data_IF_623432257972
#
_entry.id   IF_623432257972
#
_cell.length_a   1.000
_cell.length_b   1.000
_cell.length_c   1.000
_cell.angle_alpha   90.00
_cell.angle_beta   90.00
_cell.angle_gamma   90.00
#
_symmetry.space_group_name_H-M   'P 1'
#
loop_
_entity.id
_entity.type
_entity.pdbx_description
1 polymer ?
#
# COMPACT_ATOMS: atom_id res chain seq x y z
N UNK A 1 -11.76 -3.83 20.52
CA UNK A 1 -12.93 -3.42 20.50
C UNK A 1 -13.11 -2.51 19.35
N UNK A 2 -13.75 -3.34 18.20
CA UNK A 2 -13.80 -2.98 16.36
C UNK A 2 -14.43 -1.46 16.55
N UNK A 3 -13.49 -0.19 16.31
CA UNK A 3 -14.23 0.96 15.99
C UNK A 3 -14.52 0.45 14.14
N UNK A 4 -15.74 -0.21 14.41
CA UNK A 4 -15.68 -0.26 13.05
C UNK A 4 -16.21 1.67 12.25
N UNK A 5 -15.85 1.82 11.60
CA UNK A 5 -16.63 2.39 10.05
C UNK A 5 -17.69 3.17 10.41
N UNK A 6 -17.96 4.02 11.12
CA UNK A 6 -18.80 4.44 12.27
C UNK A 6 -18.88 6.22 11.50
N UNK A 7 -17.88 6.04 11.20
CA UNK A 7 -17.91 7.79 10.98
C UNK A 7 -18.20 8.53 9.62
N UNK A 8 -18.37 7.38 8.37
CA UNK A 8 -18.85 7.51 7.46
C UNK A 8 -20.15 6.98 7.60
N UNK A 9 -20.80 7.12 8.72
CA UNK A 9 -22.44 6.68 8.89
C UNK A 9 -22.79 8.58 9.33
N UNK A 10 -22.55 9.23 8.87
CA UNK A 10 -23.22 10.85 8.84
C UNK A 10 -24.47 10.55 7.70
N UNK A 11 -25.38 10.74 7.93
CA UNK A 11 -26.38 10.59 7.11
C UNK A 11 -26.06 10.98 5.75
N UNK A 12 -26.02 10.52 4.59
CA UNK A 12 -25.62 11.20 3.23
C UNK A 12 -25.82 12.56 2.54
N UNK A 13 -27.01 13.26 3.65
CA UNK A 13 -27.04 14.33 3.76
C UNK A 13 -26.05 15.70 4.58
N UNK A 14 -25.59 14.89 4.99
CA UNK A 14 -23.96 15.32 5.82
C UNK A 14 -22.81 15.53 4.90
N UNK A 15 -22.72 14.70 4.12
CA UNK A 15 -21.40 14.38 3.25
C UNK A 15 -20.91 16.19 2.67
N UNK A 16 -21.65 17.00 2.23
CA UNK A 16 -21.16 18.23 1.89
C UNK A 16 -21.70 19.09 2.94
N UNK A 17 -20.96 19.37 3.38
CA UNK A 17 -21.11 21.18 4.05
C UNK A 17 -21.19 22.24 3.59
N UNK A 18 -22.01 23.13 3.47
CA UNK A 18 -22.36 24.29 3.27
C UNK A 18 -21.82 25.43 4.26
N UNK A 19 -20.58 26.58 3.70
CA UNK A 19 -20.41 27.43 4.60
C UNK A 19 -20.78 28.85 3.25
N UNK A 20 -21.88 30.19 3.82
CA UNK A 20 -21.67 31.37 2.75
C UNK A 20 -21.47 32.11 3.50
N UNK A 21 -20.00 32.99 3.16
CA UNK A 21 -19.54 34.11 3.59
C UNK A 21 -18.71 33.78 4.98
N UNK A 22 -18.65 32.36 4.93
CA UNK A 22 -17.52 31.91 6.15
C UNK A 22 -18.45 31.62 7.47
N UNK A 23 -19.41 31.56 7.20
CA UNK A 23 -20.49 31.16 7.69
C UNK A 23 -21.04 30.09 7.82
N UNK A 24 -21.01 28.69 8.78
CA UNK A 24 -21.71 27.08 8.24
C UNK A 24 -23.32 27.26 8.42
N UNK A 25 -23.39 26.27 7.26
CA UNK A 25 -25.42 26.87 7.38
C UNK A 25 -25.37 25.24 7.90
N UNK A 26 -26.44 25.44 8.65
CA UNK A 26 -27.05 24.42 9.64
C UNK A 26 -28.46 24.18 8.57
N UNK A 27 -28.63 23.27 8.51
CA UNK A 27 -30.14 22.85 7.65
C UNK A 27 -30.82 22.08 8.36
N UNK A 28 -32.36 22.75 8.50
CA UNK A 28 -33.16 21.83 9.53
C UNK A 28 -34.29 21.07 8.63
N UNK A 29 -34.50 19.80 9.02
CA UNK A 29 -35.24 18.81 8.23
C UNK A 29 -36.59 19.35 8.59
N UNK A 30 -37.88 19.64 7.41
CA UNK A 30 -38.72 20.01 7.01
C UNK A 30 -39.71 18.59 7.16
N UNK A 31 -40.81 18.35 7.33
CA UNK A 31 -41.64 17.53 7.33
C UNK A 31 -41.68 16.35 5.71
N UNK A 32 -41.49 17.73 4.82
CA UNK A 32 -41.84 17.15 3.17
C UNK A 32 -40.34 16.26 2.92
N UNK A 33 -39.00 16.23 4.01
CA UNK A 33 -37.72 15.67 3.26
C UNK A 33 -36.91 16.54 2.67
N UNK A 34 -37.06 17.97 3.06
CA UNK A 34 -36.18 18.87 1.86
C UNK A 34 -35.69 19.34 3.65
N UNK A 35 -34.74 19.88 3.36
CA UNK A 35 -33.85 20.94 4.77
C UNK A 35 -34.07 22.82 4.04
N UNK A 36 -34.29 23.11 4.75
CA UNK A 36 -34.03 24.55 5.00
C UNK A 36 -32.79 24.80 5.59
N UNK A 37 -32.52 26.11 5.39
CA UNK A 37 -31.35 26.52 6.29
C UNK A 37 -31.25 28.47 5.78
N UNK A 38 -31.03 28.78 6.95
CA UNK A 38 -31.69 30.43 7.03
C UNK A 38 -29.82 31.50 7.71
N UNK A 39 -29.60 32.20 6.85
CA UNK A 39 -28.53 33.07 7.59
C UNK A 39 -29.15 34.29 8.57
N UNK A 40 -28.66 35.12 9.27
CA UNK A 40 -28.73 36.54 9.64
C UNK A 40 -28.52 37.23 8.75
N UNK A 41 -29.56 37.68 7.91
CA UNK A 41 -29.55 38.79 6.56
C UNK A 41 -30.71 38.33 5.94
N UNK A 42 -31.24 37.14 5.51
CA UNK A 42 -32.36 36.74 5.73
C UNK A 42 -32.27 35.57 3.91
N UNK A 43 -31.22 35.34 3.62
CA UNK A 43 -30.84 34.71 2.93
C UNK A 43 -31.37 33.08 3.34
N UNK A 44 -32.29 32.33 2.66
CA UNK A 44 -32.51 30.97 2.93
C UNK A 44 -31.85 30.39 1.60
N UNK A 45 -31.28 28.90 1.76
CA UNK A 45 -31.09 27.69 1.22
C UNK A 45 -32.09 27.04 1.49
N UNK A 46 -32.56 26.28 0.20
CA UNK A 46 -33.09 25.27 0.45
C UNK A 46 -32.29 23.80 -0.36
N UNK A 47 -32.50 22.77 0.35
CA UNK A 47 -31.66 21.58 0.02
C UNK A 47 -32.44 20.61 0.17
N UNK A 48 -32.26 20.25 -1.09
CA UNK A 48 -33.54 19.03 -1.53
C UNK A 48 -32.45 17.98 -1.71
N UNK A 49 -32.74 16.65 -1.15
CA UNK A 49 -31.80 15.27 -1.13
C UNK A 49 -32.75 14.25 -2.31
N UNK A 50 -32.07 13.77 -3.51
CA UNK A 50 -32.88 12.58 -4.05
C UNK A 50 -31.80 11.47 -4.37
N UNK A 51 -32.34 10.77 -3.48
CA UNK A 51 -31.60 9.28 -3.47
C UNK A 51 -31.92 8.44 -4.70
N UNK A 52 -30.92 7.96 -5.56
CA UNK A 52 -30.94 6.64 -6.95
C UNK A 52 -30.68 6.08 -6.48
N UNK A 53 -30.88 4.37 -7.28
CA UNK A 53 -30.08 3.75 -7.02
C UNK A 53 -28.64 3.58 -6.63
N UNK A 54 -28.17 4.43 -7.46
CA UNK A 54 -26.71 4.13 -7.63
C UNK A 54 -25.99 5.44 -7.02
N UNK A 55 -26.32 6.81 -6.88
CA UNK A 55 -26.09 8.07 -6.74
C UNK A 55 -27.16 8.71 -5.45
N UNK A 56 -26.37 9.65 -5.25
CA UNK A 56 -27.47 10.84 -4.23
C UNK A 56 -26.98 12.20 -5.09
N UNK A 57 -28.15 13.02 -5.41
CA UNK A 57 -27.89 14.19 -6.16
C UNK A 57 -28.73 15.09 -5.01
N UNK A 58 -27.94 16.66 -4.48
CA UNK A 58 -27.96 17.22 -3.84
C UNK A 58 -28.38 18.81 -4.18
N UNK A 59 -29.56 18.78 -4.36
CA UNK A 59 -29.61 20.21 -5.29
C UNK A 59 -29.89 21.29 -3.78
N UNK A 60 -29.11 22.81 -4.15
CA UNK A 60 -28.60 23.93 -3.23
C UNK A 60 -29.67 24.59 -3.97
N UNK A 61 -30.82 25.67 -4.06
CA UNK A 61 -31.74 26.27 -4.66
C UNK A 61 -31.47 27.76 -3.18
N UNK A 62 -30.15 28.91 -3.64
CA UNK A 62 -30.70 29.70 -2.98
C UNK A 62 -31.90 30.89 -3.15
N UNK A 63 -32.93 31.55 -2.52
CA UNK A 63 -33.84 32.06 -2.34
C UNK A 63 -33.06 33.39 -1.82
N UNK A 64 -33.08 34.03 -3.04
CA UNK A 64 -32.38 35.50 -2.51
C UNK A 64 -31.41 36.20 -3.59
N UNK A 65 -31.56 37.03 -3.56
CA UNK A 65 -30.82 37.93 -4.76
C UNK A 65 -29.19 38.52 -4.93
N UNK A 66 -29.15 38.11 -3.28
CA UNK A 66 -27.84 38.84 -3.37
C UNK A 66 -27.03 37.85 -3.83
N UNK A 67 -25.52 38.21 -4.59
CA UNK A 67 -24.20 37.38 -4.80
C UNK A 67 -23.88 37.11 -3.23
N UNK A 68 -23.65 35.72 -2.99
CA UNK A 68 -22.89 36.04 -1.77
C UNK A 68 -21.75 34.85 -2.21
N UNK A 69 -20.81 34.17 -1.21
CA UNK A 69 -19.39 33.69 -2.36
C UNK A 69 -19.94 32.32 -0.73
N UNK A 70 -20.43 31.16 -1.54
CA UNK A 70 -20.96 29.96 -1.64
C UNK A 70 -19.73 28.93 -1.53
N UNK A 71 -19.13 28.52 -0.47
CA UNK A 71 -18.24 27.67 -0.05
C UNK A 71 -18.82 25.92 -0.09
N UNK A 72 -18.88 25.14 -0.62
CA UNK A 72 -18.91 23.59 -0.38
C UNK A 72 -17.64 22.88 0.56
N UNK A 73 -18.23 22.02 1.22
CA UNK A 73 -16.55 21.38 1.87
C UNK A 73 -16.71 19.59 2.02
N UNK A 74 -16.00 18.92 2.25
CA UNK A 74 -15.94 17.85 2.21
C UNK A 74 -14.90 17.66 3.54
N UNK A 75 -15.33 17.19 4.77
CA UNK A 75 -14.55 16.73 6.03
C UNK A 75 -14.19 15.60 5.43
N UNK A 76 -12.53 15.80 6.41
CA UNK A 76 -11.78 14.85 6.18
C UNK A 76 -10.99 14.78 7.44
N UNK A 77 -11.81 13.15 7.92
CA UNK A 77 -11.71 12.61 9.18
C UNK A 77 -10.29 11.97 9.41
N UNK A 78 -9.33 12.66 9.80
CA UNK A 78 -8.00 11.69 10.27
C UNK A 78 -8.47 10.94 11.67
N UNK A 79 -8.49 9.15 11.11
CA UNK A 79 -8.74 8.61 12.34
C UNK A 79 -7.27 8.45 13.53
N UNK A 80 -7.46 9.09 14.56
CA UNK A 80 -6.20 8.94 15.27
C UNK A 80 -6.14 7.15 16.19
N UNK A 81 -4.96 7.44 15.15
CA UNK A 81 -4.12 5.87 15.91
C UNK A 81 -4.17 5.10 17.11
N UNK A 82 -4.42 4.21 17.53
CA UNK A 82 -4.35 3.64 18.49
C UNK A 82 -2.77 3.66 19.28
N UNK A 83 -2.68 4.30 19.96
CA UNK A 83 -1.08 4.32 20.56
C UNK A 83 -0.62 2.83 20.92
N UNK A 84 -0.47 1.99 20.24
CA UNK A 84 0.21 0.90 20.16
C UNK A 84 0.12 -0.11 18.87
N UNK A 85 -0.18 0.44 17.88
CA UNK A 85 -0.59 -0.14 16.12
C UNK A 85 0.93 -0.79 15.84
N UNK A 86 2.15 0.06 16.10
CA UNK A 86 3.63 -0.45 15.57
C UNK A 86 3.67 0.83 14.61
N UNK A 87 5.15 0.99 14.05
CA UNK A 87 5.55 1.58 13.12
C UNK A 87 5.25 0.88 11.68
N UNK A 88 3.90 1.52 10.96
CA UNK A 88 3.83 1.02 9.79
C UNK A 88 2.45 0.92 9.40
N UNK A 89 1.30 1.09 10.74
CA UNK A 89 0.23 0.72 10.98
C UNK A 89 -0.53 2.14 10.25
N UNK A 90 0.31 3.21 9.97
CA UNK A 90 -0.27 4.52 9.14
C UNK A 90 -0.30 4.61 7.55
N UNK A 91 0.90 2.90 7.09
CA UNK A 91 0.99 3.18 5.92
C UNK A 91 -0.68 2.61 4.75
N UNK A 92 -1.42 2.07 5.49
CA UNK A 92 -2.73 1.96 5.05
C UNK A 92 -3.83 2.66 5.64
N UNK A 93 -3.66 4.05 6.14
CA UNK A 93 -4.98 4.92 6.92
C UNK A 93 -4.99 6.13 6.32
N UNK A 94 -4.54 6.04 5.11
CA UNK A 94 -3.94 7.27 3.78
C UNK A 94 -5.40 7.69 3.12
N UNK A 95 -5.24 9.30 3.41
CA UNK A 95 -7.06 9.52 2.28
C UNK A 95 -6.26 9.92 1.21
N UNK A 96 -6.69 9.43 0.00
CA UNK A 96 -6.46 10.33 -1.33
C UNK A 96 -7.29 11.18 -1.66
N UNK A 97 -6.75 12.57 -1.87
CA UNK A 97 -7.58 13.48 -2.59
C UNK A 97 -7.82 13.24 -4.11
N UNK A 98 -8.67 13.52 -5.10
CA UNK A 98 -8.31 12.97 -6.51
C UNK A 98 -9.16 14.05 -7.04
N UNK A 99 -9.15 14.03 -8.04
CA UNK A 99 -9.91 14.48 -9.13
C UNK A 99 -9.88 13.66 -10.33
N UNK A 100 -10.96 13.99 -11.43
CA UNK A 100 -10.48 13.19 -12.89
C UNK A 100 -10.66 14.08 -13.80
N UNK A 101 -10.15 13.83 -14.98
CA UNK A 101 -10.04 15.17 -16.14
C UNK A 101 -9.97 14.02 -17.38
N UNK A 102 -9.53 14.79 -18.71
CA UNK A 102 -9.03 13.76 -19.97
C UNK A 102 -8.09 12.62 -19.71
N UNK A 103 -7.36 12.91 -18.61
CA UNK A 103 -6.17 11.36 -19.01
C UNK A 103 -7.02 10.56 -18.03
N UNK A 104 -8.02 10.91 -17.36
CA UNK A 104 -7.99 10.01 -16.37
C UNK A 104 -8.18 10.80 -14.52
N UNK A 105 -7.80 9.44 -13.69
CA UNK A 105 -7.67 10.05 -12.51
C UNK A 105 -6.53 10.36 -11.89
N UNK A 106 -6.20 11.76 -11.64
CA UNK A 106 -4.97 12.15 -10.77
C UNK A 106 -4.88 12.64 -9.16
N UNK A 107 -4.34 12.20 -7.94
CA UNK A 107 -3.95 12.39 -7.06
C UNK A 107 -3.52 14.11 -7.14
N UNK A 108 -4.32 14.70 -6.12
CA UNK A 108 -4.88 16.08 -6.28
C UNK A 108 -3.35 16.71 -4.92
N UNK A 109 -2.64 17.21 -5.72
CA UNK A 109 -1.40 17.90 -4.80
C UNK A 109 -1.35 19.56 -4.74
N UNK A 110 -2.06 20.52 -5.44
CA UNK A 110 -2.71 21.78 -4.81
C UNK A 110 -3.85 22.04 -5.75
N UNK A 111 -4.00 23.48 -5.79
CA UNK A 111 -5.30 23.99 -5.90
C UNK A 111 -5.50 23.80 -7.31
N UNK A 112 -6.84 23.25 -7.78
CA UNK A 112 -6.91 22.57 -8.97
C UNK A 112 -8.51 23.12 -9.45
N UNK A 113 -8.61 23.28 -10.54
CA UNK A 113 -9.93 24.01 -11.51
C UNK A 113 -10.77 22.63 -12.37
N UNK A 114 -11.47 21.86 -11.63
CA UNK A 114 -12.61 20.53 -12.13
C UNK A 114 -14.05 21.25 -13.04
N UNK A 115 -13.71 20.48 -14.06
CA UNK A 115 -14.62 20.98 -15.48
C UNK A 115 -16.10 20.04 -14.62
N UNK A 116 -16.82 21.05 -15.54
CA UNK A 116 -18.26 19.98 -14.78
C UNK A 116 -18.52 19.08 -14.94
N UNK A 117 -17.83 18.54 -16.20
CA UNK A 117 -18.04 16.96 -16.21
C UNK A 117 -17.21 15.98 -15.14
N UNK A 118 -16.58 16.39 -14.16
CA UNK A 118 -15.08 15.71 -13.82
C UNK A 118 -15.72 15.87 -12.16
N UNK A 119 -15.05 15.00 -11.61
CA UNK A 119 -15.27 14.34 -10.46
C UNK A 119 -14.15 14.56 -9.57
N UNK A 120 -14.43 14.95 -8.23
CA UNK A 120 -13.43 15.48 -7.75
C UNK A 120 -14.15 14.94 -6.07
N UNK A 121 -12.72 14.34 -5.29
CA UNK A 121 -13.34 13.55 -4.13
C UNK A 121 -12.23 13.09 -3.23
N UNK A 122 -12.71 12.04 -2.40
CA UNK A 122 -11.37 11.24 -1.74
C UNK A 122 -11.88 10.21 -1.52
N UNK A 123 -10.78 9.55 -1.54
CA UNK A 123 -10.47 8.03 -1.43
C UNK A 123 -9.38 7.63 -0.32
N UNK A 124 -10.52 6.68 0.40
CA UNK A 124 -10.02 5.60 1.36
C UNK A 124 -9.34 4.38 1.30
N UNK A 125 -9.16 3.39 2.14
CA UNK A 125 -8.30 2.30 1.79
C UNK A 125 -9.93 1.31 1.00
N UNK A 126 -10.87 1.76 1.61
CA UNK A 126 -12.22 0.40 1.58
C UNK A 126 -13.53 1.47 1.05
N UNK A 127 -13.23 2.95 0.83
CA UNK A 127 -14.48 3.32 0.28
C UNK A 127 -14.27 5.04 -0.49
N UNK A 128 -14.65 5.15 -1.63
CA UNK A 128 -14.62 6.44 -2.47
C UNK A 128 -15.66 7.18 -2.34
N UNK A 129 -15.59 8.30 -2.12
CA UNK A 129 -16.61 9.85 -2.20
C UNK A 129 -16.36 10.39 -3.17
N UNK A 130 -17.10 10.53 -4.15
CA UNK A 130 -17.00 11.64 -5.36
C UNK A 130 -17.87 12.22 -6.03
N UNK A 131 -17.76 13.56 -5.65
CA UNK A 131 -18.85 14.41 -6.17
C UNK A 131 -18.22 15.68 -7.37
N UNK A 132 -19.46 15.55 -7.80
CA UNK A 132 -19.38 16.31 -9.36
C UNK A 132 -20.47 17.71 -9.29
N UNK A 133 -20.32 18.55 -9.66
CA UNK A 133 -20.99 19.74 -9.94
C UNK A 133 -21.72 20.08 -11.21
N UNK A 134 -23.02 19.93 -11.55
CA UNK A 134 -23.24 20.01 -12.50
C UNK A 134 -23.38 21.22 -13.24
N UNK A 135 -23.14 21.16 -13.81
CA UNK A 135 -22.97 22.33 -15.65
C UNK A 135 -21.92 23.63 -14.90
N UNK A 136 -20.78 23.27 -13.90
CA UNK A 136 -20.74 24.85 -13.50
C UNK A 136 -18.99 23.86 -13.34
N UNK A 137 -17.85 24.83 -13.43
CA UNK A 137 -16.43 24.72 -12.76
C UNK A 137 -16.35 24.69 -11.28
N UNK A 138 -15.72 24.37 -10.71
CA UNK A 138 -15.63 24.06 -9.64
C UNK A 138 -14.06 24.54 -9.36
N UNK A 139 -13.47 25.42 -8.53
CA UNK A 139 -12.34 25.60 -7.88
C UNK A 139 -11.80 24.25 -6.61
N UNK A 140 -11.04 23.69 -6.28
CA UNK A 140 -11.17 22.39 -5.55
C UNK A 140 -9.58 23.24 -4.64
N UNK A 141 -9.61 22.84 -3.44
CA UNK A 141 -8.62 23.33 -2.61
C UNK A 141 -8.64 22.51 -1.24
N UNK A 142 -7.41 21.89 -1.09
CA UNK A 142 -7.00 20.88 0.27
C UNK A 142 -6.51 21.41 1.19
N UNK A 143 -7.45 21.39 2.03
CA UNK A 143 -6.85 21.67 3.78
C UNK A 143 -6.56 20.81 4.64
N UNK A 144 -5.92 20.96 5.55
CA UNK A 144 -5.85 19.90 6.96
C UNK A 144 -7.10 19.27 7.09
N UNK A 145 -8.27 19.60 6.66
CA UNK A 145 -9.53 19.43 7.55
C UNK A 145 -10.04 19.07 6.30
N UNK A 146 -10.53 19.70 5.31
CA UNK A 146 -11.34 19.38 4.48
C UNK A 146 -10.77 19.38 3.42
N UNK A 147 -11.59 19.09 1.76
CA UNK A 147 -11.69 19.26 0.67
C UNK A 147 -12.74 20.70 0.43
N UNK A 148 -12.12 21.67 0.08
CA UNK A 148 -12.75 22.71 0.18
C UNK A 148 -13.03 22.61 -1.64
N UNK A 149 -14.41 23.05 -2.23
CA UNK A 149 -15.20 23.46 -3.61
C UNK A 149 -15.84 24.61 -3.12
N UNK A 150 -15.38 25.16 -4.16
CA UNK A 150 -15.88 26.62 -4.41
C UNK A 150 -16.51 27.10 -6.05
N UNK A 151 -17.25 27.10 -6.73
CA UNK A 151 -17.89 27.47 -7.70
C UNK A 151 -17.19 28.56 -8.18
N UNK A 152 -16.99 28.42 -9.88
CA UNK A 152 -16.05 29.95 -9.98
C UNK A 152 -17.15 30.60 -10.16
N UNK A 153 -18.47 30.54 -10.87
CA UNK A 153 -19.59 31.50 -11.05
C UNK A 153 -20.99 31.53 -10.27
N UNK A 154 -21.16 32.68 -9.58
CA UNK A 154 -22.78 32.14 -8.86
C UNK A 154 -24.13 31.94 -10.02
N UNK A 155 -24.73 30.92 -9.22
CA UNK A 155 -26.11 30.54 -9.95
C UNK A 155 -27.05 30.88 -9.20
N UNK A 156 -28.40 30.62 -9.38
CA UNK A 156 -29.21 30.68 -8.01
C UNK A 156 -29.25 29.35 -7.90
N UNK A 157 -29.11 28.20 -8.17
CA UNK A 157 -29.66 26.87 -7.65
C UNK A 157 -28.07 25.62 -8.17
N UNK A 158 -27.43 24.94 -7.90
CA UNK A 158 -26.65 24.18 -7.49
C UNK A 158 -26.53 22.87 -7.46
N UNK A 159 -26.50 21.92 -8.35
CA UNK A 159 -26.71 20.67 -8.40
C UNK A 159 -25.50 19.65 -8.20
N UNK A 160 -25.54 18.91 -7.11
CA UNK A 160 -24.09 18.01 -6.93
C UNK A 160 -24.36 16.45 -7.32
N UNK A 161 -23.83 15.56 -7.78
CA UNK A 161 -24.07 14.58 -7.88
C UNK A 161 -22.83 13.86 -7.09
N UNK A 162 -23.12 12.69 -5.94
CA UNK A 162 -22.48 12.18 -4.78
C UNK A 162 -22.45 10.60 -5.17
N UNK A 163 -21.40 10.18 -5.34
CA UNK A 163 -20.88 8.73 -5.36
C UNK A 163 -20.35 8.23 -4.05
N UNK A 164 -21.24 7.24 -3.30
CA UNK A 164 -20.69 6.45 -2.39
C UNK A 164 -20.25 4.81 -2.55
N UNK A 165 -19.04 4.51 -3.20
CA UNK A 165 -18.45 3.53 -3.37
C UNK A 165 -17.38 2.52 -3.16
N UNK A 166 -18.05 1.31 -2.87
CA UNK A 166 -16.54 0.52 -1.99
C UNK A 166 -15.63 0.82 -3.15
N UNK A 167 -14.27 1.00 -2.89
CA UNK A 167 -13.07 0.81 -3.38
C UNK A 167 -13.04 -0.33 -3.97
N UNK A 168 -13.81 -0.91 -4.56
CA UNK A 168 -13.31 -1.98 -5.97
C UNK A 168 -13.26 -2.07 -7.41
N UNK A 169 -12.77 -3.02 -8.01
CA UNK A 169 -12.40 -2.60 -9.52
C UNK A 169 -13.94 -2.38 -10.48
N UNK A 170 -14.48 -3.33 -9.86
CA UNK A 170 -16.09 -3.39 -10.64
C UNK A 170 -17.04 -1.71 -10.54
N UNK A 171 -16.95 -1.35 -9.28
CA UNK A 171 -18.03 -0.19 -8.74
C UNK A 171 -17.13 0.80 -9.05
N UNK A 172 -15.42 1.12 -9.55
CA UNK A 172 -15.07 2.46 -9.84
C UNK A 172 -14.92 1.94 -11.62
N UNK A 173 -15.58 1.00 -12.03
CA UNK A 173 -14.86 1.12 -13.54
C UNK A 173 -16.24 1.67 -14.06
N UNK A 174 -17.71 1.20 -13.64
CA UNK A 174 -18.51 1.90 -13.82
C UNK A 174 -19.06 3.39 -13.78
N UNK A 175 -17.83 3.68 -13.42
CA UNK A 175 -18.09 5.68 -13.99
C UNK A 175 -16.62 6.50 -13.90
N UNK A 176 -16.06 5.21 -14.14
CA UNK A 176 -14.42 5.57 -14.77
C UNK A 176 -13.31 6.00 -13.70
N UNK A 177 -13.92 5.14 -12.55
CA UNK A 177 -12.98 5.57 -11.08
C UNK A 177 -11.69 4.78 -11.00
N UNK A 178 -12.05 3.67 -12.16
CA UNK A 178 -10.83 2.67 -11.99
C UNK A 178 -9.37 2.84 -11.70
N UNK A 179 -8.87 3.98 -11.99
CA UNK A 179 -7.56 4.42 -11.81
C UNK A 179 -7.06 4.87 -10.45
N UNK A 180 -8.24 4.92 -9.62
CA UNK A 180 -7.92 5.51 -8.13
C UNK A 180 -7.21 3.99 -7.67
N UNK A 181 -7.41 2.75 -8.29
CA UNK A 181 -6.82 1.79 -7.21
C UNK A 181 -5.65 1.88 -7.67
N UNK A 182 -4.73 1.41 -7.25
CA UNK A 182 -3.24 2.41 -7.32
C UNK A 182 -2.54 3.23 -7.85
N UNK A 183 -3.36 3.74 -7.73
CA UNK A 183 -3.10 5.66 -8.02
C UNK A 183 -1.88 6.55 -7.64
N UNK A 184 -1.54 5.82 -6.52
CA UNK A 184 0.07 6.19 -6.70
C UNK A 184 1.57 5.55 -7.03
N UNK A 185 1.03 5.00 -8.26
CA UNK A 185 2.46 3.65 -8.75
C UNK A 185 2.46 4.24 -10.19
N UNK A 186 3.25 3.59 -10.71
CA UNK A 186 3.62 3.52 -12.29
C UNK A 186 2.79 3.24 -12.79
N UNK A 187 2.12 3.66 -14.60
CA UNK A 187 1.39 2.36 -14.63
C UNK A 187 1.84 1.48 -15.05
N UNK A 188 3.16 0.67 -15.44
CA UNK A 188 3.53 -0.65 -15.38
C UNK A 188 3.61 -1.28 -14.40
N UNK A 189 3.64 -0.66 -13.30
CA UNK A 189 3.44 -1.30 -12.09
C UNK A 189 2.53 -1.79 -11.64
N UNK A 190 1.18 -0.56 -11.82
CA UNK A 190 -0.35 -0.82 -11.35
C UNK A 190 -0.63 -1.97 -12.33
N UNK A 191 -0.15 -1.76 -13.70
CA UNK A 191 -0.49 -3.19 -14.07
C UNK A 191 -0.25 -4.54 -13.77
N UNK A 192 1.06 -4.49 -13.35
CA UNK A 192 1.41 -5.54 -12.57
C UNK A 192 1.30 -6.06 -11.17
N UNK A 193 0.40 -4.92 -10.10
CA UNK A 193 0.20 -5.24 -9.18
C UNK A 193 -1.39 -5.60 -9.75
N UNK A 194 -2.40 -5.26 -10.55
CA UNK A 194 -3.86 -5.91 -11.00
C UNK A 194 -3.32 -7.34 -11.58
N UNK A 195 -2.33 -7.32 -12.10
CA UNK A 195 -2.36 -9.24 -12.66
C UNK A 195 -1.82 -9.80 -11.32
N UNK A 196 -1.15 -9.63 -10.33
CA UNK A 196 -1.00 -10.49 -9.06
C UNK A 196 -2.29 -10.44 -8.48
N UNK A 197 -3.33 -9.36 -8.07
CA UNK A 197 -4.16 -9.51 -7.92
C UNK A 197 -5.35 -10.16 -8.61
N UNK A 198 -5.82 -9.79 -9.56
CA UNK A 198 -6.18 -11.56 -9.80
C UNK A 198 -6.44 -12.68 -10.09
N UNK A 199 -4.61 -12.90 -10.50
CA UNK A 199 -4.21 -14.42 -9.84
C UNK A 199 -4.51 -14.73 -8.08
N UNK A 200 -4.49 -13.45 -7.28
CA UNK A 200 -5.03 -14.20 -5.84
C UNK A 200 -6.36 -14.28 -6.06
N UNK A 201 -6.98 -13.13 -6.77
CA UNK A 201 -8.69 -13.70 -6.72
C UNK A 201 -9.11 -15.17 -6.85
N UNK A 202 -8.64 -15.65 -8.37
CA UNK A 202 -8.61 -16.42 -9.01
C UNK A 202 -8.05 -17.85 -7.94
N UNK A 203 -6.54 -17.71 -7.60
CA UNK A 203 -6.81 -18.87 -6.11
C UNK A 203 -7.47 -18.71 -5.25
N UNK A 204 -7.85 -17.96 -4.58
CA UNK A 204 -8.91 -17.82 -3.76
C UNK A 204 -10.27 -17.99 -3.90
N UNK A 205 -11.01 -18.24 -5.19
CA UNK A 205 -11.84 -18.66 -5.78
C UNK A 205 -12.05 -19.99 -5.46
N UNK A 206 -10.21 -20.67 -5.93
CA UNK A 206 -10.51 -22.23 -6.04
C UNK A 206 -10.41 -22.98 -4.36
N UNK A 207 -9.53 -22.31 -3.77
CA UNK A 207 -9.77 -22.78 -2.17
C UNK A 207 -10.15 -22.10 -0.70
N UNK A 208 -10.81 -21.25 -1.41
CA UNK A 208 -11.59 -20.30 -0.58
C UNK A 208 -10.44 -19.98 1.06
N UNK A 209 -9.55 -19.76 1.24
CA UNK A 209 -8.95 -19.54 2.27
C UNK A 209 -8.00 -18.19 1.77
N UNK A 210 -7.85 -17.55 2.46
CA UNK A 210 -7.10 -16.02 2.27
C UNK A 210 -5.04 -16.23 2.50
N UNK A 211 -4.92 -17.11 3.96
CA UNK A 211 -3.63 -17.40 3.94
C UNK A 211 -2.86 -18.33 2.89
N UNK A 212 -4.14 -19.64 2.59
CA UNK A 212 -4.01 -21.05 1.95
C UNK A 212 -3.57 -20.52 1.00
N UNK A 213 -4.75 -19.40 0.30
CA UNK A 213 -4.09 -18.46 -1.39
C UNK A 213 -2.70 -18.01 -1.62
N UNK A 214 -2.12 -17.63 -0.53
CA UNK A 214 -0.98 -16.94 -0.68
C UNK A 214 -0.07 -17.48 -0.42
N UNK A 215 -0.27 -18.66 0.44
CA UNK A 215 1.13 -20.05 0.08
C UNK A 215 1.17 -20.59 -1.59
N UNK A 216 -0.07 -20.39 -2.06
CA UNK A 216 -0.03 -20.98 -3.59
C UNK A 216 0.48 -20.16 -4.11
N UNK A 217 -0.24 -18.77 -3.85
CA UNK A 217 0.71 -17.74 -5.06
C UNK A 217 2.48 -17.79 -4.57
N UNK A 218 2.77 -18.00 -3.47
CA UNK A 218 4.55 -18.12 -3.19
C UNK A 218 5.01 -19.77 -4.52
N UNK A 219 4.15 -20.25 -3.93
CA UNK A 219 4.27 -21.60 -4.87
C UNK A 219 4.57 -21.82 -6.56
N UNK A 220 3.40 -20.73 -6.61
CA UNK A 220 3.18 -20.40 -8.08
C UNK A 220 4.47 -19.26 -9.04
N UNK A 221 4.62 -18.38 -8.18
CA UNK A 221 5.78 -17.83 -8.69
C UNK A 221 7.14 -18.25 -8.40
N UNK A 222 7.69 -18.95 -6.98
CA UNK A 222 8.88 -20.06 -7.41
C UNK A 222 8.66 -21.09 -9.12
N UNK A 223 7.45 -21.04 -9.21
CA UNK A 223 7.59 -22.47 -10.01
C UNK A 223 8.11 -21.48 -11.35
N UNK A 224 7.20 -20.62 -11.83
CA UNK A 224 7.77 -19.75 -12.67
C UNK A 224 9.09 -19.27 -12.93
N UNK A 225 9.61 -18.85 -11.59
CA UNK A 225 11.38 -18.31 -11.69
C UNK A 225 12.06 -19.10 -11.11
N UNK A 226 11.48 -20.56 -11.02
CA UNK A 226 12.66 -21.70 -11.36
C UNK A 226 13.57 -21.33 -12.38
N UNK A 227 13.37 -21.31 -13.39
CA UNK A 227 14.80 -21.24 -14.30
C UNK A 227 15.90 -20.02 -13.98
N UNK A 228 15.41 -18.91 -13.80
CA UNK A 228 16.08 -17.78 -13.24
C UNK A 228 16.77 -18.19 -11.96
N UNK A 229 16.54 -18.54 -11.19
CA UNK A 229 16.62 -19.14 -9.78
C UNK A 229 17.95 -20.43 -10.46
N UNK A 230 18.02 -20.90 -10.64
CA UNK A 230 18.55 -22.04 -11.13
C UNK A 230 19.60 -21.37 -11.54
N UNK A 231 19.40 -20.45 -12.58
CA UNK A 231 20.67 -19.69 -13.14
C UNK A 231 21.67 -18.50 -12.05
N UNK A 232 20.74 -18.31 -11.45
CA UNK A 232 21.03 -17.55 -10.49
C UNK A 232 21.89 -18.00 -9.20
N UNK A 233 21.40 -19.12 -8.53
CA UNK A 233 22.35 -20.13 -8.25
C UNK A 233 23.88 -20.58 -8.47
N UNK A 234 23.64 -20.61 -9.65
CA UNK A 234 24.83 -21.29 -10.49
C UNK A 234 25.90 -19.84 -10.21
N UNK A 235 25.23 -18.80 -10.88
CA UNK A 235 26.41 -17.57 -10.49
C UNK A 235 27.18 -17.72 -9.06
N UNK A 236 25.95 -17.96 -8.10
CA UNK A 236 26.48 -18.16 -6.72
C UNK A 236 27.48 -19.05 -5.86
N UNK A 237 27.51 -20.02 -6.70
CA UNK A 237 28.46 -21.11 -6.19
C UNK A 237 29.92 -20.29 -7.30
N UNK A 238 29.56 -19.79 -8.30
CA UNK A 238 30.67 -19.48 -8.86
C UNK A 238 31.40 -17.81 -7.88
N UNK A 239 30.27 -17.41 -7.89
CA UNK A 239 31.20 -16.16 -6.77
C UNK A 239 31.68 -16.72 -5.41
N UNK A 240 30.97 -17.43 -5.05
CA UNK A 240 31.12 -18.34 -3.50
C UNK A 240 32.96 -18.90 -3.68
N UNK A 241 33.42 -19.62 -5.02
CA UNK A 241 34.42 -20.23 -5.00
C UNK A 241 35.49 -18.92 -5.28
N UNK A 242 35.23 -18.04 -5.81
CA UNK A 242 35.98 -16.80 -6.11
C UNK A 242 36.89 -16.18 -5.03
N UNK A 243 35.54 -16.02 -3.95
CA UNK A 243 35.92 -15.52 -2.12
C UNK A 243 36.54 -16.19 -1.96
N UNK A 244 36.12 -17.83 -1.84
CA UNK A 244 36.94 -18.64 -0.68
C UNK A 244 38.30 -18.41 -1.39
N UNK A 245 38.99 -18.66 -2.86
CA UNK A 245 40.48 -18.75 -3.48
C UNK A 245 40.70 -17.23 -3.21
N UNK A 246 40.05 -15.90 -3.30
CA UNK A 246 41.14 -14.87 -2.81
C UNK A 246 40.67 -14.03 -1.49
N UNK A 247 39.83 -14.57 -0.16
CA UNK A 247 40.06 -14.03 0.61
C UNK A 247 41.58 -14.33 1.63
N UNK A 248 42.45 -15.70 1.35
CA UNK A 248 43.62 -15.42 1.92
C UNK A 248 44.42 -14.49 1.78
N UNK A 249 44.82 -14.16 0.29
CA UNK A 249 45.46 -13.47 -0.54
C UNK A 249 45.53 -12.17 -0.25
N UNK A 250 43.99 -12.03 -0.49
CA UNK A 250 43.73 -10.00 0.25
C UNK A 250 43.93 -10.08 1.55
N UNK A 251 43.93 -11.35 2.17
CA UNK A 251 44.60 -11.17 4.01
C UNK A 251 45.53 -10.48 3.80
N UNK A 252 46.77 -11.22 2.80
CA UNK A 252 48.06 -11.00 2.85
C UNK A 252 48.00 -9.79 2.46
N UNK A 253 47.87 -9.15 1.34
CA UNK A 253 47.72 -7.93 0.98
C UNK A 253 47.63 -7.01 1.85
N UNK A 254 46.55 -7.09 2.19
CA UNK A 254 46.14 -5.91 3.31
C UNK A 254 47.35 -5.66 4.34
N UNK A 255 47.77 -6.77 4.96
CA UNK A 255 48.53 -6.75 6.20
C UNK A 255 50.31 -6.57 5.50
N UNK A 256 50.19 -6.49 4.03
CA UNK A 256 51.45 -6.24 4.00
C UNK A 256 51.84 -4.76 3.18
N UNK A 257 51.02 -4.61 2.64
CA UNK A 257 50.61 -2.97 1.80
C UNK A 257 49.53 -2.29 2.05
N UNK A 258 49.73 -0.94 2.39
CA UNK A 258 48.97 0.32 2.93
C UNK A 258 48.57 1.16 1.39
N UNK A 259 47.83 2.08 1.70
CA UNK A 259 47.36 3.08 0.79
C UNK A 259 47.00 2.90 -0.70
N UNK A 260 48.16 2.93 -1.79
CA UNK A 260 47.87 3.29 -3.35
C UNK A 260 48.52 1.91 -3.31
N UNK A 261 49.45 1.65 -2.85
CA UNK A 261 50.20 0.48 -3.60
C UNK A 261 49.56 -1.03 -3.01
N UNK A 262 48.40 -0.92 -1.84
CA UNK A 262 47.71 -2.14 -1.61
C UNK A 262 46.40 -2.45 -2.33
N UNK A 263 46.18 -1.03 -3.11
CA UNK A 263 44.84 -0.74 -3.86
C UNK A 263 45.49 -1.84 -5.66
N UNK A 264 46.39 -1.14 -5.76
CA UNK A 264 47.16 -1.52 -7.19
C UNK A 264 47.56 -2.91 -6.96
N UNK A 265 47.75 -3.55 -5.95
CA UNK A 265 48.00 -4.86 -5.62
C UNK A 265 46.54 -5.79 -5.64
N UNK A 266 45.42 -5.63 -5.34
CA UNK A 266 43.89 -5.85 -4.67
C UNK A 266 43.81 -6.05 -6.50
N UNK A 267 43.90 -4.81 -6.97
CA UNK A 267 43.65 -5.03 -8.54
C UNK A 267 44.40 -6.17 -9.67
N UNK A 268 45.80 -6.06 -9.25
CA UNK A 268 46.62 -6.89 -10.00
C UNK A 268 46.04 -8.37 -9.44
N UNK A 269 45.80 -8.56 -8.16
CA UNK A 269 45.20 -9.94 -7.76
C UNK A 269 44.21 -10.06 -8.36
N UNK A 270 42.76 -9.57 -8.50
CA UNK A 270 41.77 -9.62 -9.48
C UNK A 270 41.70 -9.92 -10.83
N UNK A 271 42.69 -9.41 -11.62
CA UNK A 271 43.41 -9.61 -12.78
C UNK A 271 44.17 -10.99 -13.29
N UNK A 272 44.78 -11.29 -12.50
CA UNK A 272 45.71 -12.49 -12.14
C UNK A 272 44.54 -13.83 -12.00
N UNK A 273 43.46 -13.88 -10.65
CA UNK A 273 42.70 -14.51 -10.44
C UNK A 273 41.28 -14.77 -11.92
N UNK A 274 41.53 -13.95 -12.39
CA UNK A 274 40.13 -13.70 -13.50
C UNK A 274 38.89 -13.32 -12.91
N UNK A 275 39.16 -12.70 -11.77
CA UNK A 275 38.12 -12.43 -10.96
C UNK A 275 36.39 -12.00 -11.77
N UNK A 276 35.42 -12.78 -11.88
CA UNK A 276 34.18 -12.18 -12.08
C UNK A 276 33.29 -11.55 -11.29
N UNK A 277 33.61 -9.85 -11.17
CA UNK A 277 33.19 -9.13 -10.84
C UNK A 277 31.51 -9.18 -11.14
N UNK A 278 30.66 -9.31 -11.96
CA UNK A 278 29.21 -9.42 -11.93
C UNK A 278 28.68 -10.49 -11.43
N UNK A 279 29.21 -11.84 -10.71
CA UNK A 279 29.13 -13.16 -10.76
C UNK A 279 28.09 -12.56 -9.34
N UNK A 280 29.09 -12.00 -7.76
CA UNK A 280 27.62 -11.21 -7.28
C UNK A 280 26.30 -10.81 -7.01
N UNK A 281 26.53 -9.79 -9.02
CA UNK A 281 25.06 -8.95 -8.90
C UNK A 281 24.51 -10.36 -9.55
N UNK A 282 24.65 -11.05 -10.68
CA UNK A 282 24.17 -11.95 -10.95
C UNK A 282 23.56 -13.14 -9.97
N UNK A 283 23.99 -13.71 -8.81
CA UNK A 283 23.75 -13.77 -7.64
C UNK A 283 21.93 -13.63 -7.12
N UNK A 284 22.67 -12.19 -7.17
CA UNK A 284 21.29 -11.09 -6.79
C UNK A 284 20.09 -11.21 -7.53
N UNK A 285 20.40 -11.07 -8.93
CA UNK A 285 18.94 -11.65 -9.66
C UNK A 285 18.02 -12.51 -9.04
N UNK A 286 18.37 -13.47 -8.16
CA UNK A 286 17.44 -14.44 -7.75
C UNK A 286 16.90 -14.28 -7.06
N UNK A 287 16.97 -13.26 -5.81
CA UNK A 287 16.18 -12.06 -5.09
C UNK A 287 15.74 -11.20 -5.47
N UNK A 288 16.34 -10.63 -6.82
CA UNK A 288 15.82 -9.49 -7.35
C UNK A 288 14.22 -9.61 -8.01
N UNK A 289 13.99 -10.76 -8.31
CA UNK A 289 12.70 -11.14 -9.28
C UNK A 289 11.48 -11.32 -7.93
N UNK A 290 11.65 -11.44 -7.03
CA UNK A 290 10.57 -11.57 -5.61
C UNK A 290 10.40 -10.09 -4.90
N UNK A 291 11.31 -9.02 -5.30
CA UNK A 291 11.14 -7.94 -4.58
C UNK A 291 10.02 -6.92 -4.96
N UNK A 292 10.03 -7.37 -6.52
CA UNK A 292 8.54 -6.58 -7.39
C UNK A 292 7.11 -7.16 -6.55
N UNK A 293 7.33 -8.10 -6.15
CA UNK A 293 5.98 -9.41 -6.29
C UNK A 293 5.69 -8.75 -4.81
N UNK A 294 6.48 -8.93 -4.16
CA UNK A 294 6.71 -8.40 -2.64
C UNK A 294 5.94 -7.08 -2.61
N UNK A 295 6.48 -5.93 -3.05
CA UNK A 295 6.06 -4.86 -3.30
C UNK A 295 5.00 -4.50 -3.77
N UNK A 296 4.37 -5.39 -4.79
CA UNK A 296 3.04 -5.64 -5.57
C UNK A 296 2.02 -6.08 -4.25
N UNK A 297 2.36 -7.03 -3.82
CA UNK A 297 1.59 -7.68 -2.53
C UNK A 297 1.50 -6.81 -1.11
N UNK A 298 2.40 -5.87 -0.71
CA UNK A 298 2.13 -4.87 0.07
C UNK A 298 1.16 -3.79 -0.14
N UNK A 299 1.03 -3.33 -1.84
CA UNK A 299 0.36 -2.14 -1.97
C UNK A 299 -1.40 -2.79 -2.55
N UNK A 300 -1.06 -3.99 -2.99
CA UNK A 300 -2.40 -4.77 -2.52
C UNK A 300 -3.52 -4.72 -1.73
N UNK A 301 -2.51 -4.80 -0.45
CA UNK A 301 -2.93 -5.09 1.05
C UNK A 301 -3.22 -3.38 0.97
N UNK A 302 -2.74 -2.45 0.95
CA UNK A 302 -2.75 -1.24 0.78
C UNK A 302 -4.63 -0.64 0.31
N UNK A 303 -4.39 -1.88 -0.67
CA UNK A 303 -5.69 -0.47 -1.36
C UNK A 303 -6.50 -1.20 -1.78
N UNK A 304 -6.72 -2.95 -1.37
CA UNK A 304 -7.76 -3.96 -1.02
C UNK A 304 -8.50 -4.04 -0.26
N UNK A 305 -9.87 -4.15 0.51
CA UNK A 305 -10.66 -4.51 1.62
C UNK A 305 -10.22 -5.96 1.81
N UNK A 306 -10.58 -7.07 0.62
CA UNK A 306 -10.93 -8.39 0.69
C UNK A 306 -9.84 -8.79 1.63
N UNK A 307 -9.39 -8.76 1.65
CA UNK A 307 -8.02 -9.41 2.79
C UNK A 307 -8.56 -9.08 5.04
N UNK A 308 -8.97 -8.39 5.02
CA UNK A 308 -9.65 -7.43 5.40
C UNK A 308 -10.62 -8.82 7.00
N UNK A 309 -9.80 -8.89 7.98
CA UNK A 309 -10.72 -9.55 8.61
C UNK A 309 -10.06 -10.95 8.39
N UNK A 310 -9.59 -11.64 7.60
CA UNK A 310 -9.07 -13.13 6.95
C UNK A 310 -8.21 -13.47 8.14
N UNK A 311 -8.70 -14.73 9.08
CA UNK A 311 -8.06 -15.48 9.45
C UNK A 311 -7.14 -16.82 8.85
N UNK A 312 -5.74 -16.91 9.16
CA UNK A 312 -5.25 -17.99 9.03
C UNK A 312 -4.19 -18.85 10.47
N UNK A 313 -4.37 -20.21 10.52
CA UNK A 313 -3.60 -20.45 11.59
C UNK A 313 -3.95 -19.59 13.21
N UNK A 314 -3.27 -19.36 13.70
CA UNK A 314 -3.04 -18.20 15.16
C UNK A 314 -3.29 -16.54 14.54
N UNK A 315 -2.74 -16.13 13.12
CA UNK A 315 -3.64 -15.27 12.98
C UNK A 315 -4.87 -14.81 12.67
N UNK A 316 -5.10 -13.60 13.39
CA UNK A 316 -6.71 -13.33 13.08
C UNK A 316 -6.94 -12.65 12.01
N UNK A 317 -6.18 -11.79 12.01
CA UNK A 317 -6.02 -10.42 10.69
C UNK A 317 -4.96 -11.00 9.77
N UNK A 318 -4.87 -11.31 8.19
CA UNK A 318 -3.83 -10.85 7.61
C UNK A 318 -3.18 -9.55 7.32
N UNK A 319 -3.89 -8.50 7.55
CA UNK A 319 -3.74 -7.22 6.89
C UNK A 319 -3.10 -6.17 8.20
N UNK A 320 -2.71 -6.94 9.22
CA UNK A 320 -2.04 -6.86 10.64
C UNK A 320 -1.17 -7.73 10.32
N UNK A 321 0.03 -7.15 11.57
CA UNK A 321 0.92 -7.94 11.96
C UNK A 321 0.10 -9.03 12.47
N UNK A 322 0.95 -10.22 12.66
CA UNK A 322 0.67 -11.98 13.48
C UNK A 322 -0.32 -11.77 15.04
N UNK A 323 0.29 -10.77 15.61
CA UNK A 323 0.15 -11.11 17.19
C UNK A 323 -0.08 -12.11 18.11
N UNK A 324 0.95 -13.03 17.89
CA UNK A 324 0.59 -14.10 18.44
C UNK A 324 0.30 -14.29 19.92
N UNK A 325 1.39 -13.25 20.59
CA UNK A 325 1.48 -13.20 21.94
C UNK A 325 1.28 -12.21 22.53
N UNK A 326 0.09 -11.77 23.48
CA UNK A 326 0.03 -10.08 23.83
C UNK A 326 0.82 -9.88 24.98
N UNK A 327 1.83 -8.91 25.33
CA UNK A 327 2.63 -8.35 26.07
C UNK A 327 2.27 -7.40 27.22
N UNK A 328 2.73 -7.83 28.48
CA UNK A 328 2.11 -6.73 29.76
C UNK A 328 3.15 -5.45 29.56
N UNK A 329 3.61 -5.23 28.55
CA UNK A 329 4.36 -3.67 28.09
C UNK A 329 4.41 -3.75 26.80
N UNK A 330 4.77 -2.37 26.28
CA UNK A 330 4.82 -2.34 25.05
C UNK A 330 6.85 -1.68 24.80
N UNK A 331 7.41 -2.52 23.98
CA UNK A 331 8.98 -2.40 23.27
C UNK A 331 8.14 -1.33 22.17
N UNK A 332 9.50 0.08 22.54
CA UNK A 332 9.36 0.83 21.12
C UNK A 332 9.81 0.17 19.78
N UNK A 333 9.06 0.59 19.26
CA UNK A 333 9.39 -0.11 17.69
C UNK A 333 8.68 -1.50 17.63
N UNK A 334 8.89 -2.80 18.30
CA UNK A 334 8.09 -4.27 18.58
C UNK A 334 6.45 -3.79 18.89
N UNK A 335 5.99 -2.68 19.39
CA UNK A 335 4.88 -2.65 20.04
C UNK A 335 4.39 -3.59 21.55
N UNK A 336 3.10 -3.90 21.19
CA UNK A 336 2.75 -4.72 22.66
C UNK A 336 2.73 -6.27 22.50
N UNK A 337 2.87 -6.87 21.57
CA UNK A 337 3.05 -8.07 21.10
C UNK A 337 4.30 -8.99 20.70
N UNK A 338 4.61 -10.20 20.30
CA UNK A 338 5.08 -10.82 19.97
C UNK A 338 4.57 -11.64 18.45
N UNK A 339 5.28 -11.23 17.63
CA UNK A 339 4.98 -11.93 15.96
C UNK A 339 6.10 -12.99 15.85
N UNK A 340 5.06 -14.09 15.64
CA UNK A 340 5.97 -15.07 15.24
C UNK A 340 6.31 -15.44 13.50
N UNK A 341 5.78 -15.04 12.62
CA UNK A 341 6.02 -15.08 11.25
C UNK A 341 7.78 -14.50 10.93
N UNK A 342 8.01 -13.29 11.39
CA UNK A 342 9.56 -12.49 11.25
C UNK A 342 10.43 -13.10 11.76
N UNK A 343 10.10 -14.01 13.12
CA UNK A 343 11.13 -14.82 13.73
C UNK A 343 11.52 -15.91 12.97
N UNK A 344 10.38 -16.72 12.54
CA UNK A 344 10.64 -17.87 11.60
C UNK A 344 11.11 -17.58 10.51
N UNK A 345 10.64 -16.30 9.58
CA UNK A 345 11.72 -15.78 8.93
C UNK A 345 13.06 -15.79 8.55
N UNK A 346 13.29 -14.70 10.08
CA UNK A 346 14.75 -14.88 10.42
C UNK A 346 15.85 -16.39 10.49
N UNK A 347 15.10 -16.86 10.91
CA UNK A 347 15.66 -18.21 11.59
C UNK A 347 15.67 -18.88 9.82
N UNK A 348 14.94 -18.82 8.87
CA UNK A 348 14.62 -19.23 7.81
C UNK A 348 15.89 -18.95 6.99
N UNK A 349 16.38 -17.90 7.00
CA UNK A 349 16.98 -16.70 6.37
C UNK A 349 18.63 -17.12 7.24
N UNK A 350 18.61 -16.94 8.11
CA UNK A 350 19.73 -17.62 8.58
C UNK A 350 19.81 -19.40 8.35
N UNK A 351 19.61 -19.93 8.38
CA UNK A 351 19.82 -21.32 7.60
C UNK A 351 20.05 -21.51 6.85
N UNK A 352 19.59 -20.58 5.90
CA UNK A 352 19.58 -20.80 4.26
C UNK A 352 21.55 -20.31 3.95
N UNK A 353 21.33 -19.35 4.55
CA UNK A 353 23.01 -17.95 4.48
C UNK A 353 24.01 -19.19 4.74
N UNK A 354 23.71 -20.39 6.39
CA UNK A 354 24.49 -20.47 6.65
C UNK A 354 24.60 -22.08 6.11
N UNK A 355 23.80 -22.94 5.63
CA UNK A 355 23.83 -23.99 5.41
C UNK A 355 23.44 -23.90 3.12
N UNK A 356 25.38 -24.40 3.20
CA UNK A 356 25.87 -24.29 1.74
C UNK A 356 26.08 -25.94 1.06
N UNK A 357 25.99 -26.19 -0.38
CA UNK A 357 26.39 -27.44 -0.63
C UNK A 357 27.41 -28.08 0.00
N UNK A 358 28.24 -27.54 0.84
CA UNK A 358 29.85 -27.88 1.22
C UNK A 358 29.92 -28.21 2.94
N UNK A 359 27.95 -28.02 2.86
CA UNK A 359 27.78 -28.06 4.37
C UNK A 359 27.94 -26.72 5.14
N UNK A 360 28.17 -26.53 6.58
CA UNK A 360 27.91 -25.41 7.16
C UNK A 360 29.62 -24.61 7.29
N UNK A 361 29.21 -23.44 6.49
CA UNK A 361 30.44 -22.25 6.66
C UNK A 361 30.30 -21.32 7.47
N UNK A 362 31.09 -21.53 7.74
CA UNK A 362 31.30 -19.73 9.14
C UNK A 362 31.35 -18.53 9.13
N UNK A 363 31.42 -18.24 7.43
CA UNK A 363 30.82 -17.06 6.61
C UNK A 363 29.33 -16.72 6.75
N UNK A 364 29.34 -17.87 5.98
CA UNK A 364 27.93 -17.80 5.89
C UNK A 364 26.59 -17.78 7.28
N UNK A 365 27.56 -18.27 8.74
CA UNK A 365 27.26 -18.07 9.74
C UNK A 365 26.90 -16.65 10.40
N UNK A 366 27.96 -15.75 10.37
CA UNK A 366 27.97 -14.41 10.58
C UNK A 366 26.60 -13.26 9.42
N UNK A 367 26.79 -13.74 8.38
CA UNK A 367 25.63 -13.20 7.04
C UNK A 367 24.34 -13.70 7.36
N UNK A 368 24.30 -14.95 7.80
CA UNK A 368 22.87 -15.20 7.95
C UNK A 368 22.37 -14.37 9.36
N UNK A 369 23.24 -14.71 10.45
CA UNK A 369 22.90 -14.06 11.63
C UNK A 369 22.29 -12.80 11.44
N UNK A 370 23.48 -11.58 10.59
CA UNK A 370 23.54 -10.20 9.95
C UNK A 370 22.17 -10.02 9.55
N UNK A 371 21.38 -10.74 8.38
CA UNK A 371 20.28 -10.98 7.53
C UNK A 371 18.90 -11.12 7.93
N UNK A 372 19.12 -12.41 8.65
CA UNK A 372 17.92 -13.24 9.63
C UNK A 372 18.16 -11.91 10.53
N UNK A 373 18.36 -11.27 10.82
CA UNK A 373 18.18 -9.75 12.24
C UNK A 373 17.47 -9.20 11.47
N UNK A 374 18.49 -8.91 10.13
CA UNK A 374 18.06 -7.32 10.11
C UNK A 374 16.66 -7.40 9.13
N UNK A 375 16.22 -8.75 8.75
CA UNK A 375 14.80 -9.08 7.99
C UNK A 375 13.89 -9.06 9.42
N UNK A 376 14.52 -10.08 10.37
CA UNK A 376 13.19 -10.00 11.54
C UNK A 376 13.07 -8.85 12.18
N UNK A 377 14.44 -7.76 12.38
CA UNK A 377 13.55 -6.38 12.46
C UNK A 377 12.33 -5.57 11.88
N UNK A 378 13.20 -5.60 10.22
CA UNK A 378 12.33 -4.86 9.14
C UNK A 378 11.20 -5.82 8.69
N UNK A 379 10.36 -6.37 9.36
CA UNK A 379 9.28 -7.41 9.04
C UNK A 379 8.38 -7.40 10.03
N UNK A 380 9.33 -7.22 10.96
CA UNK A 380 8.26 -7.47 12.61
C UNK A 380 7.15 -6.26 12.36
N UNK A 381 7.22 -5.00 11.90
CA UNK A 381 5.92 -4.67 11.93
C UNK A 381 4.38 -4.54 11.00
N UNK A 382 5.36 -5.73 10.22
CA UNK A 382 4.53 -5.75 8.62
C UNK A 382 3.18 -6.65 8.57
N UNK A 383 2.38 -6.05 7.83
CA UNK A 383 0.90 -7.25 7.97
C UNK A 383 1.74 -8.91 7.33
N UNK A 384 0.75 -9.83 8.40
CA UNK A 384 1.20 -11.07 8.37
C UNK A 384 0.88 -11.44 7.13
N UNK A 385 0.33 -10.91 6.69
CA UNK A 385 0.13 -11.94 4.98
C UNK A 385 1.33 -11.73 4.18
N UNK A 386 1.60 -10.36 4.17
CA UNK A 386 3.24 -9.93 3.40
C UNK A 386 4.23 -10.93 3.87
N UNK A 387 4.75 -11.21 5.39
CA UNK A 387 5.52 -11.98 5.93
C UNK A 387 5.25 -13.28 5.60
N UNK A 388 4.00 -13.91 5.58
CA UNK A 388 3.61 -15.11 5.22
C UNK A 388 4.10 -15.61 4.23
N UNK A 389 3.43 -14.71 2.96
CA UNK A 389 4.03 -14.44 1.39
C UNK A 389 6.24 -14.78 1.65
N UNK A 390 6.48 -13.81 2.01
CA UNK A 390 8.11 -13.64 1.81
C UNK A 390 8.69 -15.27 2.81
N UNK A 391 8.23 -15.44 4.04
CA UNK A 391 8.44 -16.56 4.31
C UNK A 391 8.53 -18.12 3.59
N UNK A 392 7.17 -18.25 3.16
CA UNK A 392 6.86 -19.44 2.22
C UNK A 392 7.67 -19.28 1.04
N UNK A 393 7.91 -17.84 0.28
CA UNK A 393 9.21 -18.00 -0.42
C UNK A 393 10.39 -17.98 -0.18
N UNK A 394 10.60 -17.64 0.89
CA UNK A 394 12.33 -18.06 1.25
C UNK A 394 12.64 -19.73 2.22
N UNK A 395 11.32 -20.33 2.44
CA UNK A 395 11.55 -21.56 2.68
C UNK A 395 11.42 -23.00 1.27
N UNK A 396 11.07 -22.09 0.39
CA UNK A 396 10.40 -22.78 -1.20
C UNK A 396 12.76 -22.62 -1.79
N UNK A 397 12.93 -21.27 -1.62
CA UNK A 397 14.21 -21.01 -2.25
C UNK A 397 14.88 -22.41 -1.41
N UNK A 398 15.26 -22.17 0.13
CA UNK A 398 15.97 -23.39 1.07
C UNK A 398 15.81 -24.99 0.04
N UNK A 399 14.47 -24.99 0.29
CA UNK A 399 13.98 -26.36 -0.55
C UNK A 399 14.59 -26.42 -2.05
N UNK A 400 14.65 -25.51 -2.36
CA UNK A 400 14.90 -25.78 -4.29
C UNK A 400 16.91 -25.63 -3.74
N UNK A 401 17.38 -25.19 -3.12
CA UNK A 401 18.67 -25.25 -2.48
C UNK A 401 19.34 -26.50 -2.17
N UNK A 402 18.38 -27.27 -1.50
CA UNK A 402 18.81 -28.44 -1.00
C UNK A 402 18.35 -29.56 -2.34
N UNK A 403 17.57 -29.30 -2.83
CA UNK A 403 17.29 -30.42 -4.17
C UNK A 403 18.37 -30.05 -5.26
N UNK A 404 18.56 -29.11 -5.49
CA UNK A 404 19.71 -28.55 -6.47
C UNK A 404 21.21 -29.28 -5.96
N UNK A 405 21.51 -28.77 -4.70
CA UNK A 405 22.58 -28.60 -4.20
C UNK A 405 23.26 -30.06 -3.93
N UNK A 406 22.24 -31.38 -4.02
CA UNK A 406 22.66 -32.84 -3.82
C UNK A 406 22.85 -33.58 -5.08
N UNK A 407 23.55 -32.54 -6.21
CA UNK A 407 24.10 -33.13 -7.39
C UNK A 407 25.21 -32.85 -7.73
#
# INVERSE_FOLDING_TARGET
MILSSSLMAAEIADVLLLTVNNQPMIFQRNTSGDSVAALEGGLRVLKTVRELEDRTELSFSVLGTESSNFVFSLPISRINMDEGAGWGADLFTNIDVFYTDQTGVQIFQDVTTVSASDWVGLATREQVVAVRLMGQTLSSTLTERALVLQPTTFVQSYTFEILHLSKTLVALSSYGLDGLIFANLWDWFRWFCLVIWSLLEMLYALVANWGATILILALLVKMITYPITKYALGYQDIATEQQIRIAPLLKEIKSTHTGVEQSEQIVKLYELQNYQHGAPFKSLLGIGIQIPVLVALFNILGNVSALNGASFLWINDLTVADRLLPLSFSLPYFGSYVNLLPIALGIVTFVSMAYTNNGWDRSGLTKGLAMGGLFFVLFYSFPAALVLYWLAANLLQFVQQLVIGQK
#
